data_IF_017335789990
#
_entry.id   IF_017335789990
#
_cell.length_a   1.000
_cell.length_b   1.000
_cell.length_c   1.000
_cell.angle_alpha   90.00
_cell.angle_beta   90.00
_cell.angle_gamma   90.00
#
_symmetry.space_group_name_H-M   'P 1'
#
loop_
_entity.id
_entity.type
_entity.pdbx_description
1 polymer ?
#
# COMPACT_ATOMS: atom_id res chain seq x y z
N UNK A 1 11.62 -62.64 11.10
CA UNK A 1 10.96 -62.04 10.35
C UNK A 1 9.96 -60.77 10.89
N UNK A 2 10.15 -60.67 12.25
CA UNK A 2 9.62 -59.62 13.55
C UNK A 2 10.61 -58.78 13.35
N UNK A 3 12.22 -58.91 13.41
CA UNK A 3 12.81 -57.79 14.03
C UNK A 3 13.44 -56.86 12.46
N UNK A 4 12.80 -57.31 11.30
CA UNK A 4 13.59 -57.09 9.82
C UNK A 4 12.12 -55.92 9.18
N UNK A 5 10.79 -56.17 9.74
CA UNK A 5 10.23 -55.34 9.64
C UNK A 5 9.89 -53.81 10.77
N UNK A 6 10.46 -54.40 12.16
CA UNK A 6 10.56 -52.93 13.16
C UNK A 6 11.92 -52.49 12.16
N UNK A 7 13.39 -52.34 11.80
CA UNK A 7 14.46 -51.85 11.30
C UNK A 7 13.62 -50.68 9.95
N UNK A 8 13.13 -51.68 8.73
CA UNK A 8 12.32 -50.91 8.04
C UNK A 8 11.51 -49.66 8.47
N UNK A 9 10.64 -50.00 9.02
CA UNK A 9 10.00 -49.07 9.84
C UNK A 9 10.57 -47.81 10.29
N UNK A 10 11.49 -48.07 11.51
CA UNK A 10 12.45 -47.05 12.02
C UNK A 10 13.27 -46.00 10.92
N UNK A 11 13.31 -46.81 9.80
CA UNK A 11 14.34 -45.88 8.73
C UNK A 11 13.36 -44.83 7.71
N UNK A 12 11.70 -45.38 7.63
CA UNK A 12 11.01 -44.43 7.22
C UNK A 12 10.28 -43.67 7.87
N UNK A 13 10.30 -43.95 8.94
CA UNK A 13 9.95 -42.64 9.98
C UNK A 13 11.07 -42.15 10.40
N UNK A 14 12.34 -42.03 10.32
CA UNK A 14 13.37 -40.99 10.14
C UNK A 14 13.51 -40.12 9.39
N UNK A 15 13.44 -40.88 7.81
CA UNK A 15 13.38 -40.00 6.72
C UNK A 15 12.20 -39.26 6.08
N UNK A 16 11.07 -39.51 7.31
CA UNK A 16 9.81 -39.01 6.97
C UNK A 16 9.74 -37.33 8.08
N UNK A 17 10.81 -37.71 9.34
CA UNK A 17 11.26 -36.70 10.77
C UNK A 17 12.06 -36.00 9.40
N UNK A 18 13.23 -35.90 9.27
CA UNK A 18 14.25 -35.83 8.34
C UNK A 18 13.21 -34.65 7.52
N UNK A 19 12.59 -35.04 6.54
CA UNK A 19 11.32 -34.52 5.40
C UNK A 19 10.84 -33.40 5.92
N UNK A 20 10.10 -33.54 6.81
CA UNK A 20 8.94 -32.77 7.65
C UNK A 20 9.81 -31.61 8.46
N UNK A 21 10.98 -31.92 8.88
CA UNK A 21 12.25 -30.61 9.74
C UNK A 21 12.71 -29.72 8.53
N UNK A 22 12.99 -30.24 7.36
CA UNK A 22 13.03 -29.45 6.19
C UNK A 22 12.37 -29.04 5.66
N UNK A 23 10.40 -29.12 5.53
CA UNK A 23 9.42 -28.46 5.37
C UNK A 23 9.19 -27.32 6.25
N UNK A 24 9.56 -27.42 7.59
CA UNK A 24 9.79 -26.64 8.87
C UNK A 24 10.23 -25.80 8.32
N UNK A 25 11.71 -25.58 7.99
CA UNK A 25 12.91 -24.74 7.75
C UNK A 25 12.33 -23.86 7.00
N UNK A 26 12.48 -24.61 5.63
CA UNK A 26 11.43 -23.86 4.60
C UNK A 26 10.18 -22.81 4.39
N UNK A 27 9.56 -23.38 5.39
CA UNK A 27 8.07 -22.44 5.89
C UNK A 27 8.82 -21.59 6.77
N UNK A 28 9.05 -21.39 7.52
CA UNK A 28 9.99 -20.22 8.49
C UNK A 28 10.65 -19.70 7.84
N UNK A 29 11.45 -19.86 7.13
CA UNK A 29 12.15 -18.89 5.83
C UNK A 29 11.32 -18.05 5.06
N UNK A 30 10.65 -18.80 4.68
CA UNK A 30 9.33 -18.22 3.45
C UNK A 30 8.57 -16.96 3.99
N UNK A 31 7.98 -17.59 5.56
CA UNK A 31 7.55 -16.68 6.77
C UNK A 31 8.13 -15.31 6.84
N UNK A 32 9.46 -15.59 7.12
CA UNK A 32 10.54 -14.53 8.04
C UNK A 32 11.19 -13.38 6.55
N UNK A 33 10.99 -13.78 5.30
CA UNK A 33 11.31 -13.12 4.20
C UNK A 33 9.91 -12.08 3.78
N UNK A 34 8.84 -12.85 4.09
CA UNK A 34 7.17 -12.33 3.95
C UNK A 34 7.05 -10.78 4.38
N UNK A 35 7.64 -11.21 5.83
CA UNK A 35 7.48 -10.58 7.51
C UNK A 35 8.18 -8.97 6.53
N UNK A 36 9.52 -9.34 6.19
CA UNK A 36 10.57 -7.97 6.19
C UNK A 36 9.92 -7.72 4.97
N UNK A 37 9.50 -8.40 3.87
CA UNK A 37 8.60 -7.70 2.75
C UNK A 37 7.86 -6.71 3.43
N UNK A 38 6.62 -6.69 4.10
CA UNK A 38 5.64 -6.98 4.42
C UNK A 38 6.09 -5.37 5.61
N UNK A 39 6.91 -5.40 6.44
CA UNK A 39 7.45 -4.28 6.69
C UNK A 39 7.91 -3.03 5.82
N UNK A 40 8.67 -3.11 4.57
CA UNK A 40 8.92 -2.28 4.11
C UNK A 40 8.35 -1.76 3.04
N UNK A 41 7.38 -2.62 2.59
CA UNK A 41 6.20 -2.45 1.07
C UNK A 41 5.28 -0.97 1.55
N UNK A 42 4.47 -0.50 3.11
CA UNK A 42 4.31 0.95 3.15
C UNK A 42 5.05 2.03 2.92
N UNK A 43 6.25 1.59 3.09
CA UNK A 43 7.32 2.56 3.46
C UNK A 43 7.13 3.06 1.47
N UNK A 44 7.58 1.78 0.93
CA UNK A 44 7.61 1.75 -0.50
C UNK A 44 6.56 1.99 -1.40
N UNK A 45 5.33 1.92 -0.90
CA UNK A 45 4.27 2.37 -1.44
C UNK A 45 3.64 3.97 -1.10
N UNK A 46 4.11 4.28 -0.10
CA UNK A 46 4.52 6.08 0.09
C UNK A 46 5.18 6.80 -0.43
N UNK A 47 6.55 5.77 -0.88
CA UNK A 47 7.43 6.56 -1.60
C UNK A 47 7.02 6.68 -3.48
N UNK A 48 6.10 5.42 -3.81
CA UNK A 48 6.00 5.53 -5.23
C UNK A 48 4.97 6.91 -5.32
N UNK A 49 3.79 6.91 -4.22
CA UNK A 49 2.73 7.91 -3.84
C UNK A 49 3.25 9.07 -4.39
N UNK A 50 4.41 9.77 -3.51
CA UNK A 50 5.16 10.45 -3.85
C UNK A 50 5.91 10.93 -5.00
N UNK A 51 6.79 10.22 -5.57
CA UNK A 51 7.12 9.95 -6.67
C UNK A 51 5.95 10.25 -7.89
N UNK A 52 4.73 9.93 -7.75
CA UNK A 52 3.90 9.63 -9.21
C UNK A 52 3.27 11.30 -8.75
N UNK A 53 2.81 12.05 -7.84
CA UNK A 53 2.51 13.11 -7.26
C UNK A 53 3.47 14.23 -7.53
N UNK A 54 4.73 14.09 -7.40
CA UNK A 54 5.63 14.92 -8.05
C UNK A 54 6.11 14.69 -9.52
N UNK A 55 5.94 13.50 -10.32
CA UNK A 55 5.98 13.80 -11.76
C UNK A 55 4.78 14.24 -11.98
N UNK A 56 3.64 14.26 -11.72
CA UNK A 56 2.25 15.25 -12.03
C UNK A 56 2.16 16.56 -12.01
N UNK A 57 3.31 16.80 -11.10
CA UNK A 57 3.24 18.04 -10.29
C UNK A 57 3.87 19.02 -11.38
N UNK A 58 5.43 18.24 -11.72
CA UNK A 58 6.28 18.99 -12.81
C UNK A 58 5.57 18.64 -13.90
N UNK A 59 4.66 18.13 -14.81
CA UNK A 59 3.81 18.14 -15.93
C UNK A 59 3.04 19.18 -15.68
N UNK A 60 1.98 19.03 -14.32
CA UNK A 60 1.26 20.78 -14.77
C UNK A 60 1.94 21.93 -14.74
N UNK A 61 2.93 21.71 -14.20
CA UNK A 61 3.77 23.37 -14.18
C UNK A 61 4.71 23.49 -15.64
N UNK A 62 5.29 22.30 -16.37
CA UNK A 62 5.75 22.61 -17.39
C UNK A 62 4.59 23.02 -18.43
N UNK A 63 3.46 22.33 -18.42
CA UNK A 63 2.05 22.85 -19.39
C UNK A 63 1.84 24.23 -18.95
N UNK A 64 1.94 24.58 -17.80
CA UNK A 64 1.21 25.87 -17.53
C UNK A 64 2.80 26.97 -17.97
N UNK A 65 3.44 26.56 -17.90
CA UNK A 65 4.97 27.12 -18.36
C UNK A 65 4.69 27.55 -19.91
N UNK A 66 4.73 26.42 -20.59
CA UNK A 66 4.42 26.46 -22.23
C UNK A 66 2.82 27.17 -22.50
N UNK A 67 1.88 26.88 -21.42
CA UNK A 67 0.42 28.24 -21.76
C UNK A 67 1.07 29.66 -21.66
N UNK A 68 2.11 30.20 -20.89
CA UNK A 68 2.29 31.84 -20.50
C UNK A 68 3.36 31.88 -21.54
N UNK A 69 4.05 31.25 -21.96
CA UNK A 69 5.57 31.12 -22.98
C UNK A 69 4.39 31.60 -24.70
N UNK A 70 3.64 30.71 -24.72
CA UNK A 70 2.63 31.38 -26.02
C UNK A 70 2.01 32.62 -25.87
N UNK A 71 2.02 33.35 -25.12
CA UNK A 71 1.15 34.28 -25.10
C UNK A 71 1.99 35.60 -25.42
N UNK A 72 1.30 36.21 -26.06
CA UNK A 72 2.01 37.72 -26.72
C UNK A 72 1.70 38.96 -25.64
N UNK A 73 0.74 39.09 -25.28
CA UNK A 73 0.72 39.66 -23.89
C UNK A 73 1.17 39.36 -22.37
N UNK A 74 2.41 40.10 -21.70
CA UNK A 74 2.44 39.81 -20.62
C UNK A 74 1.34 39.47 -19.51
N UNK A 75 0.49 40.68 -19.30
CA UNK A 75 -0.92 40.78 -18.62
C UNK A 75 -1.69 39.57 -18.66
N UNK A 76 -1.63 38.46 -19.92
CA UNK A 76 -2.74 37.78 -20.30
C UNK A 76 -1.76 36.68 -19.58
N UNK A 77 -0.66 36.71 -19.64
CA UNK A 77 0.40 35.48 -19.06
C UNK A 77 0.04 35.22 -18.11
N UNK A 78 0.29 36.82 -17.50
CA UNK A 78 0.17 36.56 -15.93
C UNK A 78 -1.43 36.31 -15.22
N UNK A 79 -2.49 36.55 -15.81
CA UNK A 79 -3.48 36.50 -15.42
C UNK A 79 -3.57 34.71 -15.68
N UNK A 80 -3.17 33.94 -16.58
CA UNK A 80 -2.98 32.84 -16.76
C UNK A 80 -2.83 32.11 -15.62
N UNK A 81 -1.38 32.61 -15.65
CA UNK A 81 -0.80 32.26 -14.36
C UNK A 81 -1.29 32.42 -12.86
N UNK A 82 -1.54 32.74 -12.25
CA UNK A 82 -2.74 33.87 -11.13
C UNK A 82 -3.92 32.64 -11.32
N UNK A 83 -4.99 32.51 -12.41
CA UNK A 83 -5.78 31.36 -12.31
C UNK A 83 -5.31 29.78 -11.87
N UNK A 84 -4.32 29.47 -12.62
CA UNK A 84 -3.99 27.93 -13.07
C UNK A 84 -3.26 27.73 -11.49
N UNK A 85 -2.46 28.80 -10.50
CA UNK A 85 -1.81 28.70 -9.69
C UNK A 85 -2.62 28.28 -8.28
N UNK A 86 -2.16 26.58 -7.84
CA UNK A 86 -2.66 25.74 -6.58
C UNK A 86 -2.47 26.70 -5.63
N UNK A 87 -1.78 27.99 -5.00
CA UNK A 87 -2.20 28.69 -4.34
C UNK A 87 -3.31 29.63 -4.25
N UNK A 88 -4.16 29.96 -5.07
CA UNK A 88 -5.26 30.23 -5.33
C UNK A 88 -6.32 29.23 -6.15
N UNK A 89 -6.10 28.14 -5.72
CA UNK A 89 -7.33 27.53 -5.68
C UNK A 89 -7.75 27.47 -4.31
N UNK A 90 -9.41 27.34 -4.17
CA UNK A 90 -10.11 27.67 -3.65
C UNK A 90 -10.20 26.22 -2.57
N UNK A 91 -9.99 26.12 -0.94
CA UNK A 91 -9.75 24.76 -0.25
C UNK A 91 -11.28 24.79 -0.11
N UNK A 92 -11.56 23.68 -1.04
CA UNK A 92 -13.39 23.18 0.21
C UNK A 92 -12.75 22.55 1.17
N UNK A 93 -12.65 22.73 2.19
CA UNK A 93 -12.83 22.15 3.90
C UNK A 93 -13.92 21.65 3.81
N UNK A 94 -13.81 20.15 3.80
CA UNK A 94 -14.68 19.47 4.04
C UNK A 94 -14.84 19.10 5.32
N UNK A 95 -16.14 19.51 6.30
CA UNK A 95 -16.39 19.51 7.38
C UNK A 95 -16.32 17.48 7.17
N UNK A 96 -15.93 16.86 8.27
CA UNK A 96 -16.64 15.97 7.93
C UNK A 96 -17.84 15.14 8.56
N UNK A 97 -18.94 14.41 8.40
CA UNK A 97 -20.07 14.82 8.68
C UNK A 97 -19.96 13.28 10.06
N UNK A 98 -19.32 13.33 10.67
CA UNK A 98 -18.74 12.68 12.35
C UNK A 98 -17.74 13.17 12.52
N UNK A 99 -17.82 13.95 13.87
CA UNK A 99 -16.78 14.64 14.26
C UNK A 99 -15.60 13.54 14.89
N UNK A 100 -14.76 13.90 14.67
CA UNK A 100 -13.30 13.22 15.17
C UNK A 100 -13.23 12.41 16.65
N UNK A 101 -13.53 11.55 17.20
CA UNK A 101 -13.25 11.07 18.57
C UNK A 101 -14.64 11.41 19.04
N UNK A 102 -15.91 11.64 18.01
CA UNK A 102 -17.12 11.13 18.88
C UNK A 102 -17.74 9.74 18.81
N UNK A 103 -18.64 9.44 19.99
CA UNK A 103 -19.04 8.39 19.86
C UNK A 103 -19.55 7.69 18.89
N UNK A 104 -19.87 8.51 17.77
CA UNK A 104 -20.45 7.92 16.53
C UNK A 104 -19.14 7.51 15.94
N UNK A 105 -18.00 8.16 16.17
CA UNK A 105 -16.83 7.85 15.43
C UNK A 105 -16.01 6.67 15.80
N UNK A 106 -16.34 6.06 16.70
CA UNK A 106 -16.01 4.77 17.72
C UNK A 106 -16.94 4.20 17.20
N UNK A 107 -17.78 4.33 16.72
CA UNK A 107 -18.97 3.16 16.58
C UNK A 107 -19.14 2.97 14.92
N UNK A 108 -18.72 3.99 13.98
CA UNK A 108 -18.71 3.69 12.59
C UNK A 108 -16.76 2.83 12.37
N UNK A 109 -15.97 2.97 13.13
CA UNK A 109 -15.06 2.43 13.24
C UNK A 109 -14.97 1.18 13.47
N UNK A 110 -16.34 0.56 14.52
CA UNK A 110 -16.24 -0.78 14.72
C UNK A 110 -16.97 -1.41 13.96
N UNK A 111 -17.59 -0.58 13.55
CA UNK A 111 -18.98 -1.24 12.59
C UNK A 111 -17.80 -1.68 11.12
N UNK A 112 -16.70 -1.10 10.80
CA UNK A 112 -15.81 -1.15 9.66
C UNK A 112 -14.89 -2.48 9.90
N UNK A 113 -14.24 -2.37 11.40
CA UNK A 113 -13.77 -3.07 11.84
C UNK A 113 -14.25 -4.80 11.71
N UNK A 114 -15.32 -4.53 11.74
CA UNK A 114 -15.97 -6.25 11.89
C UNK A 114 -16.11 -6.75 10.48
N UNK A 115 -16.43 -5.21 9.26
CA UNK A 115 -16.67 -5.34 7.93
C UNK A 115 -15.70 -5.80 7.55
N UNK A 116 -15.02 -7.56 7.50
CA UNK A 116 -13.75 -7.73 6.87
C UNK A 116 -14.21 -7.87 5.14
N UNK A 117 -13.46 -6.63 4.59
CA UNK A 117 -13.27 -6.00 3.35
C UNK A 117 -12.67 -7.42 2.45
N UNK A 118 -13.07 -7.89 1.67
CA UNK A 118 -12.75 -8.62 1.30
C UNK A 118 -13.89 -10.30 0.66
N UNK A 119 -14.92 -10.32 1.35
CA UNK A 119 -15.71 -11.70 0.88
C UNK A 119 -17.37 -11.39 -0.18
N UNK A 120 -16.08 -11.01 -1.61
CA UNK A 120 -16.97 -11.10 -2.91
C UNK A 120 -16.68 -12.40 -3.70
N UNK A 121 -16.59 -13.35 -3.27
CA UNK A 121 -16.46 -14.40 -4.00
C UNK A 121 -16.76 -15.68 -2.98
N UNK A 122 -17.97 -15.90 -2.89
CA UNK A 122 -18.49 -17.31 -2.50
C UNK A 122 -18.86 -18.15 -3.74
#
# INVERSE_FOLDING_TARGET
>A
MAEFVRLVAHFDEAGHLELTRQVLVLEQERQARSQLAGEAAPAQAIQRLRERREKQRRAAEAELESLVDQQDSSLVAMNIARMLSPRFQERMEYAPAVAKYSAEDERVKQLLSTSRIGSYYQ
#
